data_IF_650482991975
#
_entry.id   IF_650482991975
#
_cell.length_a   1.000
_cell.length_b   1.000
_cell.length_c   1.000
_cell.angle_alpha   90.00
_cell.angle_beta   90.00
_cell.angle_gamma   90.00
#
_symmetry.space_group_name_H-M   'P 1'
#
loop_
_entity.id
_entity.type
_entity.pdbx_description
1 polymer ?
#
# COMPACT_ATOMS: atom_id res chain seq x y z
N UNK A 1 31.74 -23.35 6.52
CA UNK A 1 31.88 -22.59 7.91
C UNK A 1 31.36 -21.13 7.65
N UNK A 2 30.05 -21.52 7.78
CA UNK A 2 28.85 -20.33 7.12
C UNK A 2 28.99 -19.11 9.00
N UNK A 3 29.37 -18.59 8.26
CA UNK A 3 29.18 -16.94 9.28
C UNK A 3 27.85 -16.76 9.45
N UNK A 4 26.64 -17.45 10.17
CA UNK A 4 26.05 -17.01 10.43
C UNK A 4 26.26 -15.42 10.86
N UNK A 5 25.69 -14.15 10.62
CA UNK A 5 25.99 -13.09 10.43
C UNK A 5 24.94 -13.26 12.04
N UNK A 6 24.99 -13.17 12.99
CA UNK A 6 24.44 -12.67 13.94
C UNK A 6 23.76 -11.46 14.12
N UNK A 7 24.07 -10.30 13.97
CA UNK A 7 23.63 -9.01 13.62
C UNK A 7 21.91 -9.18 12.74
N UNK A 8 21.93 -9.97 11.56
CA UNK A 8 20.73 -10.18 10.79
C UNK A 8 19.49 -10.76 11.72
N UNK A 9 19.86 -11.82 12.79
CA UNK A 9 19.00 -12.46 12.91
C UNK A 9 17.53 -11.49 13.86
N UNK A 10 18.72 -10.32 14.46
CA UNK A 10 17.97 -9.29 15.70
C UNK A 10 17.15 -8.30 14.97
N UNK A 11 17.53 -7.93 13.99
CA UNK A 11 16.69 -7.11 13.07
C UNK A 11 15.55 -7.47 12.00
N UNK A 12 15.69 -8.84 11.82
CA UNK A 12 14.56 -9.64 10.91
C UNK A 12 13.03 -9.06 11.30
N UNK A 13 12.76 -8.96 12.50
CA UNK A 13 11.50 -8.78 13.68
C UNK A 13 10.97 -7.70 13.21
N UNK A 14 11.71 -6.79 13.63
CA UNK A 14 12.13 -5.20 12.87
C UNK A 14 11.65 -4.54 11.94
N UNK A 15 11.76 -5.59 10.66
CA UNK A 15 11.67 -5.13 9.49
C UNK A 15 10.44 -5.65 8.72
N UNK A 16 10.11 -6.90 9.65
CA UNK A 16 8.57 -7.56 9.52
C UNK A 16 7.72 -6.77 9.79
N UNK A 17 8.17 -6.48 11.20
CA UNK A 17 6.95 -5.16 11.89
C UNK A 17 6.32 -4.08 11.24
N UNK A 18 7.45 -3.35 10.24
CA UNK A 18 7.27 -2.17 10.13
C UNK A 18 6.77 -2.85 8.41
N UNK A 19 6.47 -3.84 7.76
CA UNK A 19 6.33 -4.24 6.79
C UNK A 19 4.65 -4.48 6.90
N UNK A 20 4.06 -5.16 7.99
CA UNK A 20 3.13 -5.70 8.44
C UNK A 20 2.54 -4.35 8.50
N UNK A 21 2.64 -3.54 9.31
CA UNK A 21 1.92 -2.03 9.51
C UNK A 21 1.66 -1.19 8.30
N UNK A 22 2.39 -0.95 7.35
CA UNK A 22 2.80 -0.70 6.16
C UNK A 22 1.46 -1.35 5.47
N UNK A 23 1.97 -2.16 5.12
CA UNK A 23 0.69 -2.91 4.47
C UNK A 23 -1.06 -3.23 4.87
N UNK A 24 -0.89 -3.59 6.02
CA UNK A 24 -1.80 -3.34 6.73
C UNK A 24 -2.67 -1.62 6.48
N UNK A 25 -1.86 -0.62 6.83
CA UNK A 25 -2.23 0.85 5.93
C UNK A 25 -2.70 1.26 4.84
N UNK A 26 -2.12 0.18 3.91
CA UNK A 26 -2.31 -0.02 2.02
C UNK A 26 -3.51 -0.52 2.51
N UNK A 27 -4.23 -1.77 2.82
CA UNK A 27 -5.35 -2.27 2.71
C UNK A 27 -6.43 -2.16 3.27
N UNK A 28 -6.37 -1.03 3.81
CA UNK A 28 -7.08 -0.21 4.99
C UNK A 28 -7.44 0.80 3.95
N UNK A 29 -6.56 1.52 3.25
CA UNK A 29 -6.63 2.44 2.32
C UNK A 29 -7.65 2.32 1.05
N UNK A 30 -7.65 1.10 0.52
CA UNK A 30 -8.53 0.65 -0.59
C UNK A 30 -9.60 0.21 -0.07
N UNK A 31 -9.48 -0.72 1.50
CA UNK A 31 -11.05 -0.71 1.67
C UNK A 31 -12.32 0.18 1.91
N UNK A 32 -11.34 1.66 2.38
CA UNK A 32 -12.39 3.07 2.06
C UNK A 32 -12.61 3.53 1.15
N UNK A 33 -12.74 2.54 0.08
CA UNK A 33 -13.17 2.53 -1.42
C UNK A 33 -13.58 1.76 -1.90
N UNK A 34 -14.14 0.84 -0.53
CA UNK A 34 -14.87 -0.69 -0.87
C UNK A 34 -14.20 -1.40 -2.08
N UNK A 35 -12.97 -1.39 -2.02
CA UNK A 35 -11.92 -2.42 -3.10
C UNK A 35 -11.14 -3.64 -1.94
N UNK A 36 -11.44 -4.77 -2.38
CA UNK A 36 -11.31 -5.62 -1.51
C UNK A 36 -10.34 -6.71 -2.01
N UNK A 37 -9.32 -6.85 -1.97
CA UNK A 37 -8.46 -8.10 -2.94
C UNK A 37 -8.04 -9.40 -2.05
N UNK A 38 -8.80 -10.93 -2.65
CA UNK A 38 -8.75 -11.79 -1.99
C UNK A 38 -7.77 -12.74 -1.55
N UNK A 39 -6.51 -12.60 -2.06
CA UNK A 39 -5.24 -12.85 -2.14
C UNK A 39 -4.13 -12.10 -1.93
N UNK A 40 -4.50 -11.41 -0.73
CA UNK A 40 -3.12 -10.49 -0.28
C UNK A 40 -2.18 -11.35 0.19
N UNK A 41 -1.02 -10.81 -0.38
CA UNK A 41 0.24 -11.63 0.46
C UNK A 41 1.83 -10.63 0.47
N UNK A 42 1.73 -10.70 2.08
CA UNK A 42 3.43 -9.95 2.36
C UNK A 42 4.38 -10.64 2.15
N UNK A 43 5.36 -10.65 1.27
CA UNK A 43 6.51 -11.61 0.97
C UNK A 43 7.51 -11.04 0.91
N UNK A 44 8.28 -12.17 2.36
CA UNK A 44 9.68 -12.13 2.94
C UNK A 44 10.95 -11.92 1.87
N UNK A 45 11.63 -10.93 2.12
CA UNK A 45 13.29 -10.92 1.56
C UNK A 45 13.79 -12.33 1.12
N UNK A 46 13.84 -11.99 -0.21
CA UNK A 46 14.76 -13.41 -0.29
C UNK A 46 16.15 -13.60 -0.37
N UNK A 47 16.51 -14.23 0.60
CA UNK A 47 18.35 -14.10 1.05
C UNK A 47 19.32 -14.42 -0.32
N UNK A 48 18.80 -15.14 -1.71
CA UNK A 48 19.20 -14.85 -2.68
C UNK A 48 18.98 -14.36 -3.77
N UNK A 49 17.84 -13.33 -3.89
CA UNK A 49 17.09 -13.03 -4.78
C UNK A 49 17.88 -10.94 -5.42
N UNK A 50 17.87 -10.43 -6.20
CA UNK A 50 17.78 -9.44 -6.08
C UNK A 50 17.07 -8.32 -5.51
N UNK A 51 15.66 -8.71 -5.09
CA UNK A 51 14.87 -7.94 -4.67
C UNK A 51 15.49 -8.35 -2.96
N UNK A 52 15.96 -7.43 -1.81
CA UNK A 52 16.33 -7.77 -0.68
C UNK A 52 15.13 -7.17 0.52
N UNK A 53 14.14 -6.91 0.00
CA UNK A 53 13.48 -5.80 0.81
C UNK A 53 11.92 -6.73 0.36
N UNK A 54 10.74 -6.78 1.67
CA UNK A 54 9.62 -7.19 2.06
C UNK A 54 8.76 -6.79 0.81
N UNK A 55 7.45 -7.33 0.09
CA UNK A 55 6.88 -7.12 -0.70
C UNK A 55 5.36 -7.45 -0.60
N UNK A 56 4.65 -6.86 -1.22
CA UNK A 56 3.40 -6.54 -0.89
C UNK A 56 2.49 -7.24 -2.74
N UNK A 57 2.06 -8.17 -2.49
CA UNK A 57 1.46 -8.75 -4.00
C UNK A 57 0.12 -9.11 -3.67
N UNK A 58 -0.92 -8.19 -4.55
CA UNK A 58 -2.29 -7.72 -4.58
C UNK A 58 -2.91 -9.33 -5.11
N UNK A 59 -2.54 -10.43 -5.03
CA UNK A 59 -3.23 -11.34 -5.50
C UNK A 59 -3.21 -11.44 -7.26
N UNK A 60 -4.17 -12.45 -7.79
CA UNK A 60 -4.48 -12.14 -9.16
C UNK A 60 -5.73 -11.38 -9.38
N UNK A 61 -5.98 -10.36 -10.14
CA UNK A 61 -6.64 -9.32 -10.55
C UNK A 61 -7.11 -9.92 -11.67
N UNK A 62 -8.66 -9.95 -12.23
CA UNK A 62 -9.24 -10.44 -13.73
C UNK A 62 -9.25 -8.92 -14.45
N UNK A 63 -9.49 -8.91 -15.45
CA UNK A 63 -9.89 -8.06 -16.32
C UNK A 63 -10.69 -7.09 -15.48
N UNK A 64 -11.78 -7.82 -15.62
CA UNK A 64 -13.49 -7.16 -15.13
C UNK A 64 -12.94 -6.75 -13.72
N UNK A 65 -12.67 -7.30 -12.87
CA UNK A 65 -12.12 -6.87 -11.35
C UNK A 65 -11.35 -5.44 -11.49
N UNK A 66 -10.34 -5.23 -12.64
CA UNK A 66 -9.45 -4.47 -12.52
C UNK A 66 -10.23 -3.20 -13.36
N UNK A 67 -11.34 -3.37 -14.20
CA UNK A 67 -12.27 -2.17 -14.47
C UNK A 67 -12.93 -1.86 -13.31
N UNK A 68 -13.54 -3.06 -12.74
CA UNK A 68 -14.00 -1.84 -11.04
C UNK A 68 -13.73 -1.06 -10.49
N UNK A 69 -11.88 -1.85 -9.92
CA UNK A 69 -11.00 -1.22 -9.20
C UNK A 69 -10.80 0.26 -9.59
N UNK A 70 -10.76 0.22 -10.94
CA UNK A 70 -10.37 1.45 -11.97
C UNK A 70 -11.59 2.45 -11.60
N UNK A 71 -13.25 1.99 -11.91
CA UNK A 71 -14.00 2.89 -12.05
C UNK A 71 -14.26 3.69 -9.96
N UNK A 72 -13.97 2.69 -9.30
CA UNK A 72 -13.97 2.90 -7.92
C UNK A 72 -13.36 4.26 -6.97
N UNK A 73 -11.59 4.04 -8.03
CA UNK A 73 -10.63 4.66 -7.52
C UNK A 73 -10.96 5.78 -8.44
N UNK A 74 -11.09 5.87 -9.90
CA UNK A 74 -11.63 7.03 -10.55
C UNK A 74 -12.60 8.26 -9.96
N UNK A 75 -13.54 7.27 -9.75
CA UNK A 75 -15.26 7.73 -9.30
C UNK A 75 -14.58 9.03 -7.52
N UNK A 76 -13.73 8.21 -6.45
CA UNK A 76 -12.85 8.65 -5.53
C UNK A 76 -12.06 10.24 -5.61
N UNK A 77 -11.39 10.02 -6.81
CA UNK A 77 -10.64 11.44 -7.23
C UNK A 77 -11.43 12.15 -7.91
N UNK A 78 -12.36 11.79 -8.16
CA UNK A 78 -13.63 12.97 -9.07
C UNK A 78 -14.02 13.49 -7.97
N UNK A 79 -14.30 13.29 -7.44
CA UNK A 79 -14.92 13.78 -6.06
C UNK A 79 -14.33 14.77 -4.95
N UNK A 80 -12.42 14.05 -4.67
CA UNK A 80 -11.66 14.85 -4.11
C UNK A 80 -11.36 16.22 -4.79
N UNK A 81 -11.27 16.35 -5.93
CA UNK A 81 -11.06 17.27 -7.05
C UNK A 81 -12.47 18.25 -7.19
N UNK A 82 -13.58 17.88 -6.85
CA UNK A 82 -15.10 18.66 -6.87
C UNK A 82 -14.69 19.36 -5.51
N UNK A 83 -14.64 18.77 -4.28
CA UNK A 83 -14.22 19.35 -3.23
C UNK A 83 -13.07 19.97 -3.22
N UNK A 84 -11.94 20.07 -3.77
CA UNK A 84 -11.03 21.32 -4.21
C UNK A 84 -11.45 22.40 -4.69
N UNK A 85 -12.05 22.50 -5.81
CA UNK A 85 -12.34 23.02 -6.77
C UNK A 85 -13.50 24.02 -6.26
N UNK A 86 -14.51 23.26 -4.99
CA UNK A 86 -15.44 24.31 -4.23
C UNK A 86 -14.75 24.70 -3.12
N UNK A 87 -13.46 24.75 -2.53
CA UNK A 87 -12.86 25.39 -1.45
C UNK A 87 -12.08 26.45 -2.46
N UNK A 88 -12.81 27.52 -2.80
CA UNK A 88 -11.57 28.99 -3.38
C UNK A 88 -11.25 29.20 -1.76
N UNK A 89 -10.01 29.34 -1.09
CA UNK A 89 -9.18 30.59 -0.60
C UNK A 89 -9.90 30.52 0.74
N UNK A 90 -9.41 29.82 1.31
CA UNK A 90 -10.34 30.28 2.99
C UNK A 90 -9.28 30.71 3.74
N UNK A 91 -7.79 31.03 3.05
CA UNK A 91 -6.56 31.93 3.34
C UNK A 91 -6.32 32.77 2.75
N UNK A 92 -7.08 33.91 2.41
CA UNK A 92 -7.25 35.33 1.59
C UNK A 92 -7.62 36.26 3.20
N UNK A 93 -6.66 36.55 4.19
CA UNK A 93 -6.89 37.00 5.13
C UNK A 93 -6.70 38.66 4.28
N UNK A 94 -7.62 39.47 4.27
CA UNK A 94 -6.91 40.84 3.77
C UNK A 94 -6.64 41.70 5.09
N UNK A 95 -4.99 41.76 4.47
CA UNK A 95 -4.60 43.07 5.65
C UNK A 95 -5.17 44.04 5.74
#
# INVERSE_FOLDING_TARGET
MDFINADHAFWVDGDRQEAEEKGSAFVNAFRRLDIEFDDIELKEPCSGCRRAAYTIRLGTISPEEAGDIARKLNHALDLLDAHREQAPDADRRPD
#
